data_IF_762435142369
#
_entry.id   IF_762435142369
#
_cell.length_a   1.000
_cell.length_b   1.000
_cell.length_c   1.000
_cell.angle_alpha   90.00
_cell.angle_beta   90.00
_cell.angle_gamma   90.00
#
_symmetry.space_group_name_H-M   'P 1'
#
loop_
_entity.id
_entity.type
_entity.pdbx_description
1 polymer ?
#
# COMPACT_ATOMS: atom_id res chain seq x y z
N UNK A 1 17.69 30.56 19.03
CA UNK A 1 16.54 30.40 18.18
C UNK A 1 15.54 30.11 18.59
N UNK A 2 13.97 30.12 19.05
CA UNK A 2 12.97 29.54 18.83
C UNK A 2 12.90 28.51 17.56
N UNK A 3 12.86 26.89 17.67
CA UNK A 3 12.61 26.19 16.38
C UNK A 3 10.75 26.55 16.25
N UNK A 4 10.41 26.75 14.92
CA UNK A 4 9.28 27.31 14.83
C UNK A 4 8.63 26.10 14.35
N UNK A 5 8.11 25.71 15.35
CA UNK A 5 6.82 24.58 15.50
C UNK A 5 6.55 24.01 14.04
N UNK A 6 7.20 23.67 13.16
CA UNK A 6 5.52 23.55 11.97
C UNK A 6 4.33 22.62 12.74
N UNK A 7 3.22 23.45 12.46
CA UNK A 7 2.05 22.68 12.76
C UNK A 7 1.80 21.26 12.06
N UNK A 8 1.79 20.36 12.72
CA UNK A 8 1.77 18.68 11.87
C UNK A 8 0.64 18.67 11.56
N UNK A 9 0.09 18.17 10.19
CA UNK A 9 -1.49 17.39 10.06
C UNK A 9 -2.10 16.42 10.69
N UNK A 10 -2.90 16.60 11.09
CA UNK A 10 -3.69 15.96 11.52
C UNK A 10 -4.49 14.56 11.06
N UNK A 11 -5.23 13.16 11.46
CA UNK A 11 -5.94 12.57 10.55
C UNK A 11 -7.45 13.46 10.47
N UNK A 12 -7.91 14.52 11.37
CA UNK A 12 -8.72 15.05 10.44
C UNK A 12 -8.52 16.23 9.78
N UNK A 13 -7.30 16.45 9.40
CA UNK A 13 -7.07 17.38 8.35
C UNK A 13 -7.37 16.27 6.86
N UNK A 14 -7.11 14.97 6.96
CA UNK A 14 -7.45 14.69 5.90
C UNK A 14 -8.88 14.03 5.49
N UNK A 15 -9.98 13.76 7.04
CA UNK A 15 -10.92 14.04 6.62
C UNK A 15 -11.67 15.68 6.36
N UNK A 16 -10.74 16.68 6.17
CA UNK A 16 -11.42 18.05 6.23
C UNK A 16 -11.20 18.46 4.73
N UNK A 17 -10.06 17.33 3.80
CA UNK A 17 -9.86 17.41 2.37
C UNK A 17 -11.13 17.36 1.62
N UNK A 18 -11.57 18.90 0.75
CA UNK A 18 -12.90 18.82 0.09
C UNK A 18 -12.73 17.48 -1.15
N UNK A 19 -14.04 16.91 -1.48
CA UNK A 19 -14.55 16.13 -2.11
C UNK A 19 -13.35 15.89 -3.11
N UNK A 20 -13.03 14.50 -3.69
CA UNK A 20 -12.08 13.87 -4.40
C UNK A 20 -10.91 14.07 -4.74
N UNK A 21 -10.52 14.72 -3.58
CA UNK A 21 -8.74 14.75 -3.15
C UNK A 21 -8.42 14.09 -2.13
N UNK A 22 -7.78 13.37 -2.28
CA UNK A 22 -6.83 12.91 -1.40
C UNK A 22 -5.20 12.40 -0.53
N UNK A 23 -5.22 12.41 -0.08
CA UNK A 23 -3.92 12.21 0.49
C UNK A 23 -3.70 10.89 1.71
N UNK A 24 -1.97 10.79 1.78
CA UNK A 24 -1.91 10.32 3.33
C UNK A 24 -0.81 11.31 4.07
N UNK A 25 -0.83 10.73 5.28
CA UNK A 25 -0.18 11.61 6.26
C UNK A 25 0.93 10.49 6.77
N UNK A 26 1.70 10.73 7.05
CA UNK A 26 2.97 10.53 7.63
C UNK A 26 3.47 11.19 8.13
N UNK A 27 3.82 10.86 9.37
CA UNK A 27 4.39 11.45 10.86
C UNK A 27 3.91 13.30 10.94
N UNK A 28 2.80 13.57 10.72
CA UNK A 28 2.02 14.85 10.56
C UNK A 28 2.27 15.12 8.98
N UNK A 29 2.95 14.71 8.27
CA UNK A 29 3.38 15.36 7.05
C UNK A 29 2.00 14.93 6.12
N UNK A 30 1.56 15.82 5.32
CA UNK A 30 0.24 15.67 4.49
C UNK A 30 0.73 15.70 3.09
N UNK A 31 0.57 14.28 1.88
CA UNK A 31 1.41 14.03 0.98
C UNK A 31 -0.42 13.63 0.09
N UNK A 32 -0.58 14.99 -0.88
CA UNK A 32 -1.49 14.54 -1.96
C UNK A 32 -1.22 13.07 -3.01
N UNK A 33 -2.21 12.67 -3.26
CA UNK A 33 -2.04 11.81 -4.21
C UNK A 33 -2.39 12.24 -5.33
N UNK A 34 -2.11 11.63 -6.27
CA UNK A 34 -2.66 11.61 -7.87
C UNK A 34 -3.32 10.59 -7.97
N UNK A 35 -4.48 10.25 -9.38
CA UNK A 35 -5.14 9.39 -9.78
C UNK A 35 -3.82 8.53 -10.17
N UNK A 36 -4.01 7.21 -10.14
CA UNK A 36 -2.94 6.31 -10.63
C UNK A 36 -3.07 5.60 -12.16
N UNK A 37 -2.27 5.88 -12.88
CA UNK A 37 -2.29 5.34 -14.39
C UNK A 37 -3.12 4.05 -14.56
N UNK A 38 -3.74 3.89 -16.12
CA UNK A 38 -4.17 2.41 -16.60
C UNK A 38 -3.53 1.96 -16.31
N UNK A 39 -1.74 1.58 -16.80
CA UNK A 39 -1.33 0.20 -15.96
C UNK A 39 -0.95 0.21 -14.69
N UNK A 40 -0.79 0.92 -13.86
CA UNK A 40 -1.16 0.87 -12.32
C UNK A 40 -2.27 0.05 -11.98
N UNK A 41 -3.05 0.58 -12.16
CA UNK A 41 -4.57 -0.08 -12.10
C UNK A 41 -4.98 -1.03 -12.11
N UNK A 42 -4.48 -1.53 -14.02
CA UNK A 42 -4.75 -2.78 -14.29
C UNK A 42 -3.92 -3.99 -13.55
N UNK A 43 -2.84 -3.71 -12.61
CA UNK A 43 -1.87 -4.40 -11.88
C UNK A 43 -2.40 -4.26 -10.94
N UNK A 44 -3.02 -3.76 -10.11
CA UNK A 44 -4.08 -3.67 -8.67
C UNK A 44 -4.93 -4.37 -8.85
N UNK A 45 -5.86 -4.42 -9.91
CA UNK A 45 -7.28 -4.63 -10.16
C UNK A 45 -6.89 -6.26 -10.79
N UNK A 46 -6.05 -6.49 -11.10
CA UNK A 46 -5.22 -8.10 -11.62
C UNK A 46 -5.12 -8.88 -9.95
N UNK A 47 -3.96 -8.46 -9.45
CA UNK A 47 -3.55 -8.86 -8.12
C UNK A 47 -4.64 -9.01 -7.63
N UNK A 48 -5.42 -8.06 -7.19
CA UNK A 48 -6.40 -8.11 -5.76
C UNK A 48 -7.43 -9.16 -6.61
N UNK A 49 -7.62 -9.42 -7.54
CA UNK A 49 -8.67 -10.40 -7.81
C UNK A 49 -7.59 -12.05 -7.72
N UNK A 50 -6.59 -12.19 -8.20
CA UNK A 50 -5.51 -13.41 -7.76
C UNK A 50 -5.25 -13.96 -6.09
N UNK A 51 -5.40 -12.83 -5.47
CA UNK A 51 -4.99 -12.63 -3.81
C UNK A 51 -6.85 -13.26 -3.24
N UNK A 52 -7.79 -12.44 -3.62
CA UNK A 52 -9.06 -13.12 -3.27
C UNK A 52 -9.42 -14.20 -3.45
N UNK A 53 -9.38 -14.93 -4.69
CA UNK A 53 -9.20 -16.15 -5.00
C UNK A 53 -8.41 -17.46 -4.33
N UNK A 54 -7.41 -17.03 -4.06
CA UNK A 54 -6.54 -17.63 -3.45
C UNK A 54 -7.16 -18.13 -1.81
N UNK A 55 -7.53 -16.79 -1.19
CA UNK A 55 -8.05 -16.43 -0.12
C UNK A 55 -9.04 -17.76 -0.01
N UNK A 56 -10.60 -17.62 -0.54
CA UNK A 56 -11.51 -18.13 -0.94
C UNK A 56 -11.34 -19.87 -0.71
N UNK A 57 -10.27 -19.75 -2.16
CA UNK A 57 -10.22 -21.37 -2.27
C UNK A 57 -9.14 -22.26 -0.87
N UNK A 58 -8.61 -21.31 0.05
CA UNK A 58 -7.30 -21.32 0.65
C UNK A 58 -8.47 -21.67 2.07
N UNK A 59 -9.67 -21.03 2.03
CA UNK A 59 -10.24 -20.95 3.02
C UNK A 59 -10.07 -20.07 4.37
N UNK A 60 -8.75 -19.17 4.31
CA UNK A 60 -8.42 -18.47 4.95
C UNK A 60 -9.50 -17.32 5.51
N UNK A 61 -8.84 -17.01 6.77
CA UNK A 61 -9.78 -15.52 7.33
C UNK A 61 -9.41 -14.14 7.05
N UNK A 62 -8.24 -14.06 6.09
CA UNK A 62 -8.13 -12.59 5.70
C UNK A 62 -8.83 -12.38 4.56
N UNK A 63 -8.61 -10.98 4.43
CA UNK A 63 -9.18 -9.90 3.26
C UNK A 63 -8.66 -9.10 2.94
N UNK A 64 -8.70 -8.52 1.70
CA UNK A 64 -8.16 -8.06 0.48
C UNK A 64 -8.56 -7.00 0.37
N UNK A 65 -7.94 -5.40 0.06
CA UNK A 65 -8.47 -4.50 -0.01
C UNK A 65 -7.38 -3.54 -0.73
N UNK A 66 -7.92 -3.02 -2.39
CA UNK A 66 -7.80 -2.13 -2.86
C UNK A 66 -7.68 -0.50 -2.30
N UNK A 67 -7.12 0.18 -2.97
CA UNK A 67 -6.84 1.65 -2.52
C UNK A 67 -7.87 2.12 -3.50
N UNK A 68 -8.71 3.29 -2.92
CA UNK A 68 -8.50 3.98 -1.65
C UNK A 68 -9.32 2.83 -0.23
N UNK A 69 -7.90 2.71 0.39
CA UNK A 69 -8.84 1.76 1.49
C UNK A 69 -7.78 2.59 2.72
N UNK A 70 -8.45 2.73 4.18
CA UNK A 70 -7.61 3.67 4.50
C UNK A 70 -7.17 3.01 5.75
N UNK A 71 -5.67 2.92 6.34
CA UNK A 71 -4.90 2.14 6.90
C UNK A 71 -4.37 3.18 8.10
N UNK A 72 -4.85 3.05 9.13
CA UNK A 72 -4.64 3.84 10.17
C UNK A 72 -2.82 3.17 11.23
N UNK A 73 -1.78 3.74 10.46
CA UNK A 73 -1.03 2.74 10.37
C UNK A 73 -0.47 2.66 11.85
N UNK A 74 -0.57 4.47 12.68
CA UNK A 74 0.10 4.48 13.99
C UNK A 74 -1.08 5.76 14.06
N UNK A 75 -1.90 5.82 14.65
CA UNK A 75 -2.62 7.23 15.44
C UNK A 75 -1.27 7.89 16.05
N UNK A 76 -0.95 7.51 17.06
CA UNK A 76 0.05 8.05 18.09
C UNK A 76 1.11 9.28 17.02
N UNK A 77 1.50 8.42 16.29
CA UNK A 77 2.40 9.72 15.14
C UNK A 77 1.71 10.23 13.62
N UNK A 78 0.61 10.24 13.80
CA UNK A 78 -0.13 10.80 12.52
C UNK A 78 0.05 10.20 11.59
N UNK A 79 0.24 9.07 11.06
CA UNK A 79 0.45 8.07 10.24
C UNK A 79 -0.81 7.37 9.62
N UNK A 80 -1.29 7.83 8.67
CA UNK A 80 -2.30 7.17 7.90
C UNK A 80 -1.92 7.23 6.29
N UNK A 81 -2.27 5.72 5.85
CA UNK A 81 -1.79 5.37 4.33
C UNK A 81 -2.92 4.77 3.92
N UNK A 82 -3.01 5.17 2.62
CA UNK A 82 -3.69 4.22 1.86
C UNK A 82 -2.94 3.17 0.49
N UNK A 83 -2.86 2.50 0.99
CA UNK A 83 -1.64 1.32 0.28
C UNK A 83 -2.40 0.65 -1.06
N UNK A 84 -1.60 0.29 -2.50
CA UNK A 84 -2.31 -0.03 -3.18
C UNK A 84 -3.18 -1.18 -3.04
N UNK A 85 -2.52 -2.17 -2.14
CA UNK A 85 -3.08 -3.90 -2.12
C UNK A 85 -2.74 -3.57 -0.38
N UNK A 86 -4.08 -3.90 0.36
CA UNK A 86 -3.64 -4.63 1.82
C UNK A 86 -4.37 -5.73 2.03
N UNK A 87 -3.86 -6.47 2.56
CA UNK A 87 -4.40 -8.28 3.12
C UNK A 87 -4.60 -7.81 4.70
N UNK A 88 -5.52 -8.30 5.27
CA UNK A 88 -5.69 -8.29 7.10
C UNK A 88 -6.05 -9.67 7.34
N UNK A 89 -5.48 -10.16 8.14
CA UNK A 89 -5.78 -11.57 8.51
C UNK A 89 -6.64 -11.33 9.99
N UNK A 90 -6.61 -10.47 10.75
CA UNK A 90 -7.04 -10.39 12.09
C UNK A 90 -8.31 -9.39 11.57
N UNK A 91 -9.97 -10.11 11.79
CA UNK A 91 -10.89 -9.32 11.81
C UNK A 91 -11.34 -8.11 12.71
N UNK A 92 -10.60 -7.85 14.07
CA UNK A 92 -10.15 -6.93 15.42
C UNK A 92 -9.71 -5.57 14.67
N UNK A 93 -9.39 -6.09 13.58
CA UNK A 93 -8.42 -4.65 13.17
C UNK A 93 -9.15 -3.49 11.92
N UNK A 94 -10.52 -4.14 11.32
CA UNK A 94 -11.30 -4.11 10.70
C UNK A 94 -12.49 -3.37 11.55
N UNK A 95 -12.87 -2.09 11.03
CA UNK A 95 -14.07 -1.49 11.25
C UNK A 95 -14.89 -0.51 9.66
N UNK A 96 -15.62 -0.13 9.61
CA UNK A 96 -16.05 0.42 8.81
C UNK A 96 -15.13 1.79 7.95
N UNK A 97 -14.27 2.18 8.47
CA UNK A 97 -13.21 3.42 8.25
C UNK A 97 -11.93 2.87 7.76
N UNK A 98 -11.97 1.23 7.57
CA UNK A 98 -10.90 0.97 7.44
C UNK A 98 -9.89 -0.28 8.54
N UNK A 99 -8.38 -0.55 8.32
CA UNK A 99 -7.46 -0.74 9.56
C UNK A 99 -6.69 -0.24 9.76
N UNK A 100 -7.23 -0.38 11.59
CA UNK A 100 -6.36 -0.23 12.14
C UNK A 100 -5.39 -0.90 13.30
N UNK A 101 -3.77 -0.43 12.80
CA UNK A 101 -2.71 -1.15 13.07
C UNK A 101 -2.39 -1.26 11.43
N UNK A 102 -1.04 -2.30 11.75
CA UNK A 102 -0.65 -2.59 10.65
C UNK A 102 -1.57 -4.02 10.32
N UNK A 103 -1.95 -3.74 8.42
CA UNK A 103 -1.80 -5.00 7.38
C UNK A 103 -1.08 -5.71 7.86
N UNK A 104 -1.37 -7.36 7.56
CA UNK A 104 -0.36 -8.74 7.61
C UNK A 104 0.76 -8.24 6.67
N UNK A 105 0.29 -7.95 5.19
CA UNK A 105 0.22 -7.86 3.98
C UNK A 105 0.42 -6.57 3.13
N UNK A 106 0.90 -5.59 2.27
CA UNK A 106 1.16 -4.41 2.03
C UNK A 106 1.86 -4.42 0.45
N UNK A 107 0.98 -4.38 -0.34
CA UNK A 107 1.86 -4.12 -1.45
C UNK A 107 1.12 -2.50 -2.64
N UNK A 108 2.57 -1.77 -3.03
CA UNK A 108 2.87 -1.08 -3.20
C UNK A 108 3.06 -0.81 -4.71
N UNK A 109 2.27 -0.17 -5.98
CA UNK A 109 2.88 -0.97 -7.15
C UNK A 109 3.34 1.05 -7.97
N UNK A 110 4.83 1.11 -7.86
CA UNK A 110 5.50 2.19 -8.22
C UNK A 110 4.97 3.22 -9.29
N UNK A 111 4.79 4.55 -8.98
CA UNK A 111 4.90 5.74 -10.02
C UNK A 111 6.21 5.93 -9.90
N UNK A 112 6.39 7.11 -11.06
CA UNK A 112 7.70 7.82 -10.91
C UNK A 112 7.47 9.03 -9.69
N UNK A 113 6.46 9.45 -9.16
CA UNK A 113 6.53 10.38 -8.44
C UNK A 113 6.71 9.58 -6.98
N UNK A 114 5.88 8.59 -6.74
CA UNK A 114 6.12 7.77 -5.39
C UNK A 114 7.03 6.93 -4.72
N UNK A 115 7.99 6.85 -6.06
CA UNK A 115 8.94 5.49 -5.96
C UNK A 115 10.22 5.98 -4.41
N UNK A 116 10.42 7.54 -4.37
CA UNK A 116 11.24 7.58 -3.17
C UNK A 116 10.24 6.93 -1.59
N UNK A 117 9.10 7.11 -2.01
CA UNK A 117 8.31 7.36 -0.91
C UNK A 117 8.06 5.94 -0.28
N UNK A 118 7.72 4.61 -1.63
CA UNK A 118 7.84 3.44 -1.63
C UNK A 118 9.07 2.41 -0.87
N UNK A 119 9.55 3.46 -1.70
CA UNK A 119 11.60 2.10 -1.55
C UNK A 119 12.12 2.65 -0.29
N UNK A 120 11.90 3.79 0.54
CA UNK A 120 12.62 4.34 1.48
C UNK A 120 11.57 4.10 3.15
N UNK A 121 10.57 5.65 2.75
CA UNK A 121 10.05 6.68 4.14
C UNK A 121 8.98 4.96 4.35
N UNK A 122 8.01 4.24 3.19
CA UNK A 122 6.75 3.52 3.24
C UNK A 122 7.50 2.35 3.76
N UNK A 123 8.98 1.79 3.80
CA UNK A 123 9.15 0.63 3.85
C UNK A 123 9.46 0.99 5.62
N UNK A 124 10.74 1.56 5.67
CA UNK A 124 10.77 1.86 7.10
C UNK A 124 9.81 1.77 8.09
N UNK A 125 8.39 2.65 7.43
CA UNK A 125 7.17 2.70 8.39
C UNK A 125 6.40 1.50 8.84
N UNK A 126 6.31 0.82 6.99
CA UNK A 126 5.51 -0.40 7.60
C UNK A 126 6.43 -1.54 8.21
N UNK A 127 7.41 -1.54 8.26
CA UNK A 127 8.80 -2.36 9.30
C UNK A 127 8.22 -2.26 10.58
N UNK A 128 8.96 -0.95 10.68
CA UNK A 128 7.86 -0.63 12.50
C UNK A 128 6.77 -0.49 13.09
N UNK A 129 5.60 -0.02 12.10
CA UNK A 129 4.59 -0.73 12.76
C UNK A 129 3.58 -2.51 12.53
N UNK A 130 4.87 -3.61 12.17
CA UNK A 130 4.57 -4.19 12.38
C UNK A 130 4.01 -5.10 11.30
N UNK A 131 3.94 -4.63 10.39
CA UNK A 131 3.70 -5.09 8.67
C UNK A 131 4.46 -6.32 8.68
N UNK A 132 3.81 -7.70 8.00
CA UNK A 132 4.96 -8.56 8.26
C UNK A 132 5.50 -8.94 6.68
N UNK A 133 4.45 -8.79 5.63
CA UNK A 133 5.34 -8.84 4.37
C UNK A 133 4.82 -7.52 3.69
N UNK A 134 5.95 -7.05 2.69
CA UNK A 134 5.79 -5.90 1.71
C UNK A 134 6.87 -5.86 0.53
N UNK A 135 5.64 -5.91 -0.46
CA UNK A 135 6.20 -5.40 -1.84
C UNK A 135 6.05 -4.67 -2.64
N UNK A 136 7.08 -4.35 -3.34
CA UNK A 136 7.26 -2.90 -3.97
C UNK A 136 7.29 -3.66 -5.76
N UNK A 137 6.36 -3.46 -6.14
CA UNK A 137 6.28 -3.57 -7.92
C UNK A 137 6.41 -2.77 -8.69
N UNK A 138 7.37 -2.39 -9.38
CA UNK A 138 8.39 -1.55 -9.84
C UNK A 138 8.02 -1.74 -11.67
N UNK A 139 6.70 -1.68 -11.93
CA UNK A 139 6.38 -1.96 -13.46
C UNK A 139 7.14 -1.18 -14.79
N UNK A 140 7.43 -0.14 -14.17
CA UNK A 140 9.04 0.33 -15.09
C UNK A 140 10.26 -0.46 -15.37
N UNK A 141 10.70 -1.56 -14.03
CA UNK A 141 11.83 -2.06 -14.57
C UNK A 141 11.46 -3.48 -14.64
N UNK A 142 9.90 -4.01 -14.82
CA UNK A 142 9.48 -4.91 -14.70
C UNK A 142 10.57 -6.44 -13.42
N UNK A 143 10.39 -5.64 -11.97
CA UNK A 143 10.65 -5.83 -10.30
C UNK A 143 9.54 -5.94 -10.12
N UNK A 144 9.75 -6.64 -9.18
CA UNK A 144 9.12 -6.89 -7.93
C UNK A 144 10.17 -7.27 -6.75
N UNK A 145 10.35 -6.14 -5.64
CA UNK A 145 10.59 -6.45 -3.90
C UNK A 145 10.17 -6.94 -3.18
N UNK A 146 10.66 -8.26 -2.75
CA UNK A 146 9.74 -8.83 -1.04
C UNK A 146 10.65 -8.21 0.07
N UNK A 147 9.73 -8.13 0.97
CA UNK A 147 10.34 -8.43 2.29
C UNK A 147 9.65 -8.64 3.32
N UNK A 148 10.49 -9.55 3.68
CA UNK A 148 9.91 -10.53 4.73
C UNK A 148 10.29 -10.31 5.68
N UNK A 149 9.66 -9.21 6.71
CA UNK A 149 9.94 -8.94 7.67
C UNK A 149 9.92 -9.75 9.11
N UNK A 150 8.87 -10.68 8.93
CA UNK A 150 8.86 -12.31 9.97
C UNK A 150 10.42 -12.70 9.99
N UNK A 151 11.26 -12.95 8.74
CA UNK A 151 12.44 -13.55 8.73
C UNK A 151 13.65 -12.41 8.54
N UNK A 152 13.25 -11.56 8.71
CA UNK A 152 13.87 -10.35 8.15
C UNK A 152 14.71 -10.20 6.57
N UNK A 153 13.89 -11.19 5.82
CA UNK A 153 14.86 -11.78 4.22
C UNK A 153 14.05 -10.21 3.21
N UNK A 154 14.81 -10.48 2.23
CA UNK A 154 14.68 -9.74 1.34
C UNK A 154 15.01 -10.29 0.13
N UNK A 155 13.88 -10.45 -0.89
CA UNK A 155 13.96 -10.82 -2.54
C UNK A 155 13.74 -9.97 -3.27
N UNK A 156 14.67 -10.29 -4.63
CA UNK A 156 14.17 -9.52 -5.46
C UNK A 156 14.11 -10.60 -6.64
N UNK A 157 13.13 -10.58 -7.27
CA UNK A 157 12.30 -11.06 -8.14
C UNK A 157 12.18 -9.96 -9.91
N UNK A 158 12.64 -10.63 -10.82
CA UNK A 158 11.97 -10.04 -12.24
C UNK A 158 10.96 -10.95 -12.83
N UNK A 159 10.05 -10.15 -12.96
CA UNK A 159 8.75 -10.45 -13.77
C UNK A 159 8.30 -10.10 -15.20
N UNK A 160 8.17 -10.72 -16.54
CA UNK A 160 7.14 -10.08 -16.82
C UNK A 160 5.89 -10.28 -16.20
N UNK A 161 5.40 -9.49 -15.25
CA UNK A 161 3.67 -9.25 -15.28
C UNK A 161 2.95 -8.71 -16.44
N UNK A 162 3.33 -8.23 -17.47
CA UNK A 162 2.73 -7.45 -18.50
C UNK A 162 2.46 -8.51 -19.99
N UNK A 163 2.70 -9.75 -19.83
CA UNK A 163 2.67 -10.65 -20.79
C UNK A 163 1.78 -11.84 -21.21
N UNK A 164 0.43 -11.94 -20.39
CA UNK A 164 -0.35 -13.19 -20.73
C UNK A 164 -1.60 -12.45 -21.51
N UNK A 165 -1.54 -11.07 -21.64
CA UNK A 165 -2.88 -10.89 -22.57
C UNK A 165 -2.89 -10.47 -24.30
N UNK A 166 -1.05 -10.15 -24.63
CA UNK A 166 -0.90 -9.63 -25.83
C UNK A 166 -0.41 -10.94 -26.75
N UNK A 167 -0.42 -12.08 -26.22
CA UNK A 167 0.27 -13.08 -27.14
C UNK A 167 -1.29 -14.21 -27.28
N UNK A 168 -2.26 -13.55 -26.99
CA UNK A 168 -3.49 -14.56 -27.62
C UNK A 168 -4.25 -13.91 -29.01
N UNK A 169 -3.52 -12.96 -29.09
CA UNK A 169 -3.91 -12.03 -30.21
C UNK A 169 -3.09 -12.41 -32.06
N UNK A 170 -1.69 -13.23 -31.63
CA UNK A 170 -1.13 -13.77 -33.04
C UNK A 170 -1.53 -15.13 -33.13
N UNK A 171 -2.51 -15.53 -33.17
CA UNK A 171 -2.66 -17.27 -34.11
C UNK A 171 -3.42 -16.89 -35.15
#
# INVERSE_FOLDING_TARGET
>A
MPLLKEEAYTIDDIYALPDGERAELIDGRMYMMAPPSRKHQRISTRLVSIIDRYIEEHKEKCEVYAAPFAVYLDERSNTYVEPDISVICDPDKLDDRGCKGAPDWIIEIVSPASRRMDYYTKLFKYRTAGVREYWIIDAAKNQVVVYDFVNGDMAQYTFCLLYTSDAADEA
#
